data_IF_107663931484
#
_entry.id   IF_107663931484
#
_cell.length_a   1.000
_cell.length_b   1.000
_cell.length_c   1.000
_cell.angle_alpha   90.00
_cell.angle_beta   90.00
_cell.angle_gamma   90.00
#
_symmetry.space_group_name_H-M   'P 1'
#
loop_
_entity.id
_entity.type
_entity.pdbx_description
1 polymer ?
#
# COMPACT_ATOMS: atom_id res chain seq x y z
N UNK A 1 1.53 -25.51 4.99
CA UNK A 1 2.13 -24.33 5.65
C UNK A 1 0.48 -23.24 5.63
N UNK A 2 0.50 -22.67 6.71
CA UNK A 2 -0.62 -21.50 6.98
C UNK A 2 -0.86 -20.37 5.42
N UNK A 3 0.28 -20.41 4.83
CA UNK A 3 0.43 -19.54 3.77
C UNK A 3 -0.07 -20.16 2.39
N UNK A 4 0.00 -21.44 2.49
CA UNK A 4 -0.53 -22.72 1.34
C UNK A 4 -1.79 -22.52 1.29
N UNK A 5 -2.46 -22.83 2.86
CA UNK A 5 -4.21 -23.00 2.89
C UNK A 5 -4.61 -21.78 2.69
N UNK A 6 -4.05 -20.59 2.68
CA UNK A 6 -4.94 -19.19 2.56
C UNK A 6 -4.85 -19.14 0.94
N UNK A 7 -3.55 -19.17 0.15
CA UNK A 7 -4.17 -18.94 -0.97
C UNK A 7 -4.08 -19.69 -2.00
N UNK A 8 -4.75 -21.23 -1.61
CA UNK A 8 -5.17 -22.64 -1.76
C UNK A 8 -6.97 -22.10 -2.66
N UNK A 9 -6.97 -20.99 -1.45
CA UNK A 9 -8.59 -20.90 -1.33
C UNK A 9 -8.62 -19.28 -2.05
N UNK A 10 -7.64 -18.85 -2.49
CA UNK A 10 -7.92 -17.00 -2.77
C UNK A 10 -7.45 -17.77 -4.96
N UNK A 11 -6.82 -18.55 -5.02
CA UNK A 11 -6.80 -19.14 -6.09
C UNK A 11 -7.41 -20.16 -6.96
N UNK A 12 -8.59 -20.70 -5.54
CA UNK A 12 -9.06 -21.92 -6.20
C UNK A 12 -9.94 -21.75 -7.67
N UNK A 13 -10.43 -20.28 -8.23
CA UNK A 13 -11.16 -19.74 -8.70
C UNK A 13 -10.20 -19.19 -10.34
N UNK A 14 -9.16 -19.60 -10.40
CA UNK A 14 -8.10 -19.28 -11.03
C UNK A 14 -7.81 -20.76 -11.89
N UNK A 15 -7.31 -20.19 -13.10
CA UNK A 15 -6.93 -21.89 -14.10
C UNK A 15 -5.67 -22.63 -13.26
N UNK A 16 -5.86 -24.08 -13.41
CA UNK A 16 -5.08 -24.79 -13.02
C UNK A 16 -3.39 -24.64 -13.13
N UNK A 17 -3.25 -23.95 -14.32
CA UNK A 17 -1.60 -23.59 -14.59
C UNK A 17 -1.45 -22.42 -13.30
N UNK A 18 -2.00 -21.38 -13.08
CA UNK A 18 -2.15 -20.39 -12.05
C UNK A 18 -2.28 -21.19 -10.54
N UNK A 19 -2.94 -22.11 -10.16
CA UNK A 19 -3.08 -22.91 -8.82
C UNK A 19 -1.97 -24.18 -8.89
N UNK A 20 -1.36 -24.37 -9.48
CA UNK A 20 0.13 -25.15 -9.60
C UNK A 20 0.92 -24.11 -9.43
N UNK A 21 1.27 -23.05 -9.65
CA UNK A 21 2.39 -22.14 -9.05
C UNK A 21 1.99 -21.25 -8.24
N UNK A 22 0.81 -21.66 -7.00
CA UNK A 22 0.68 -21.15 -5.45
C UNK A 22 2.23 -22.08 -4.68
N UNK A 23 1.84 -22.88 -4.57
CA UNK A 23 3.41 -23.15 -3.12
C UNK A 23 4.48 -22.72 -3.57
N UNK A 24 4.54 -22.91 -5.22
CA UNK A 24 6.21 -22.28 -5.39
C UNK A 24 6.12 -20.76 -5.20
N UNK A 25 4.70 -20.25 -5.15
CA UNK A 25 5.15 -18.53 -5.33
C UNK A 25 5.23 -18.59 -3.56
N UNK A 26 4.69 -19.03 -2.90
CA UNK A 26 5.02 -18.97 -1.41
C UNK A 26 6.05 -19.91 -1.23
N UNK A 27 6.44 -20.52 -1.28
CA UNK A 27 7.49 -20.81 -1.15
C UNK A 27 8.94 -20.24 -1.26
N UNK A 28 8.69 -19.48 -2.64
CA UNK A 28 9.81 -18.11 -3.21
C UNK A 28 9.68 -16.99 -1.81
N UNK A 29 8.62 -16.50 -2.15
CA UNK A 29 8.49 -15.34 -0.45
C UNK A 29 9.40 -15.66 0.53
N UNK A 30 8.91 -17.01 1.15
CA UNK A 30 9.46 -16.94 2.49
C UNK A 30 11.32 -17.50 2.10
N UNK A 31 11.49 -17.89 0.66
CA UNK A 31 13.49 -17.78 0.52
C UNK A 31 13.99 -16.58 0.74
N UNK A 32 13.00 -15.63 -0.34
CA UNK A 32 13.57 -14.48 -0.66
C UNK A 32 13.47 -13.81 1.08
N UNK A 33 12.82 -13.66 1.55
CA UNK A 33 13.10 -13.15 2.66
C UNK A 33 13.51 -13.59 4.10
N UNK A 34 13.85 -14.69 3.69
CA UNK A 34 15.22 -15.26 4.58
C UNK A 34 16.64 -14.84 4.48
N UNK A 35 16.67 -14.78 2.83
CA UNK A 35 17.89 -13.95 2.39
C UNK A 35 18.13 -13.11 2.46
N UNK A 36 16.81 -11.50 2.50
CA UNK A 36 17.20 -10.11 2.97
C UNK A 36 17.36 -10.43 4.64
N UNK A 37 16.65 -10.75 5.20
CA UNK A 37 17.47 -11.19 6.68
C UNK A 37 18.73 -11.69 7.16
N UNK A 38 19.29 -12.45 6.06
CA UNK A 38 20.69 -13.00 6.07
C UNK A 38 21.42 -11.90 5.39
N UNK A 39 21.08 -10.49 4.64
CA UNK A 39 22.27 -10.24 3.62
C UNK A 39 21.67 -8.42 4.19
N UNK A 40 20.31 -8.50 4.19
CA UNK A 40 20.22 -6.86 4.31
C UNK A 40 20.26 -6.29 5.42
N UNK A 41 21.03 -6.36 6.36
CA UNK A 41 21.08 -6.09 7.49
C UNK A 41 20.51 -4.47 8.56
N UNK A 42 19.95 -4.21 9.47
CA UNK A 42 19.81 -3.06 9.46
C UNK A 42 21.27 -2.25 10.08
N UNK A 43 21.73 -1.26 9.57
CA UNK A 43 22.62 -0.19 9.85
C UNK A 43 22.71 1.10 9.93
N UNK A 44 23.34 1.94 10.95
CA UNK A 44 23.25 3.26 11.27
C UNK A 44 22.62 3.99 9.33
N UNK A 45 23.44 3.73 8.71
CA UNK A 45 22.51 4.15 7.82
C UNK A 45 21.38 3.74 6.25
N UNK A 46 20.84 2.49 7.37
CA UNK A 46 19.80 1.84 6.82
C UNK A 46 19.32 1.33 8.01
N UNK A 47 18.91 1.80 8.60
CA UNK A 47 18.00 1.52 9.87
C UNK A 47 17.07 0.96 9.93
N UNK A 48 16.00 1.43 8.89
CA UNK A 48 14.79 1.32 8.34
C UNK A 48 14.84 -0.41 7.67
N UNK A 49 15.80 -0.91 7.54
CA UNK A 49 15.81 -2.39 7.29
C UNK A 49 15.30 -3.18 7.78
N UNK A 50 14.02 -2.69 8.51
CA UNK A 50 13.99 -3.97 9.08
C UNK A 50 12.64 -4.71 8.98
N UNK A 51 13.16 -6.13 8.46
CA UNK A 51 12.17 -7.39 7.95
C UNK A 51 11.23 -8.22 9.15
N UNK A 52 10.20 -8.19 8.88
CA UNK A 52 9.90 -9.30 9.88
C UNK A 52 8.46 -10.14 9.17
N UNK A 53 7.75 -11.07 9.78
CA UNK A 53 6.48 -11.84 9.45
C UNK A 53 5.79 -11.69 8.70
N UNK A 54 5.43 -9.85 9.53
CA UNK A 54 4.13 -9.34 8.52
C UNK A 54 4.45 -8.95 7.07
N UNK A 55 5.98 -8.75 6.72
CA UNK A 55 6.51 -8.15 5.83
C UNK A 55 5.77 -9.66 4.38
N UNK A 56 6.26 -10.53 5.24
CA UNK A 56 5.81 -12.02 4.16
C UNK A 56 4.20 -11.92 3.70
N UNK A 57 3.47 -11.74 4.97
CA UNK A 57 1.81 -11.21 4.14
C UNK A 57 1.48 -10.29 3.85
N UNK A 58 2.72 -9.42 3.70
CA UNK A 58 2.14 -8.35 3.25
C UNK A 58 2.04 -8.55 1.31
N UNK A 59 3.57 -9.09 1.11
CA UNK A 59 3.38 -9.58 -0.56
C UNK A 59 2.38 -10.89 -0.88
N UNK A 60 2.23 -11.64 0.01
CA UNK A 60 1.62 -12.55 0.31
C UNK A 60 -0.54 -11.91 -0.26
N UNK A 61 -0.90 -11.04 0.60
CA UNK A 61 -2.47 -10.09 0.38
C UNK A 61 -1.66 -9.56 -0.96
N UNK A 62 -0.97 -8.60 -1.27
CA UNK A 62 -0.83 -8.06 -2.85
C UNK A 62 -0.81 -9.42 -4.00
N UNK A 63 0.04 -9.95 -4.01
CA UNK A 63 -0.37 -11.42 -4.55
C UNK A 63 -1.54 -11.83 -4.92
N UNK A 64 -2.57 -12.01 -3.68
CA UNK A 64 -3.48 -12.60 -3.78
C UNK A 64 -4.96 -11.89 -4.31
N UNK A 65 -4.33 -10.29 -4.01
CA UNK A 65 -5.48 -9.34 -5.30
C UNK A 65 -5.46 -9.95 -6.01
N UNK A 66 -5.06 -10.28 -6.90
CA UNK A 66 -4.93 -10.36 -7.95
C UNK A 66 -6.42 -10.48 -8.43
N UNK A 67 -6.68 -9.63 -9.97
CA UNK A 67 -8.24 -10.44 -10.37
C UNK A 67 -8.10 -11.26 -10.92
N UNK A 68 -8.87 -12.33 -11.05
CA UNK A 68 -8.92 -13.27 -11.78
C UNK A 68 -9.68 -13.02 -13.44
N UNK A 69 -10.45 -12.08 -13.50
CA UNK A 69 -10.47 -11.65 -14.64
C UNK A 69 -9.70 -11.14 -15.50
N UNK A 70 -8.67 -10.33 -15.23
CA UNK A 70 -7.58 -9.59 -15.60
C UNK A 70 -6.38 -10.30 -15.34
N UNK A 71 -5.98 -11.43 -14.97
CA UNK A 71 -4.63 -12.20 -14.17
C UNK A 71 -4.94 -13.45 -14.43
N UNK A 72 -5.52 -14.03 -15.11
CA UNK A 72 -5.62 -15.47 -14.91
C UNK A 72 -4.83 -15.80 -15.81
N UNK A 73 -3.43 -15.73 -16.17
CA UNK A 73 -2.74 -16.49 -16.73
C UNK A 73 -1.25 -16.41 -15.88
N UNK A 74 -0.49 -17.37 -15.86
CA UNK A 74 0.98 -18.03 -15.54
C UNK A 74 1.83 -16.49 -15.07
N UNK A 75 1.90 -16.04 -16.30
CA UNK A 75 2.87 -15.40 -16.13
C UNK A 75 2.32 -13.69 -15.59
N UNK A 76 1.02 -13.71 -15.91
CA UNK A 76 0.27 -12.43 -15.28
C UNK A 76 0.39 -12.34 -13.79
N UNK A 77 0.67 -14.07 -13.38
CA UNK A 77 0.67 -14.09 -11.46
C UNK A 77 2.19 -14.05 -11.16
N UNK A 78 3.11 -14.41 -12.33
CA UNK A 78 4.25 -14.46 -11.13
C UNK A 78 4.98 -12.65 -11.94
N UNK A 79 4.40 -12.40 -12.37
CA UNK A 79 4.68 -11.05 -12.50
C UNK A 79 3.94 -10.09 -11.61
N UNK A 80 3.03 -10.76 -10.68
CA UNK A 80 2.06 -9.77 -10.02
C UNK A 80 2.84 -10.04 -8.56
N UNK A 81 3.60 -11.40 -8.76
CA UNK A 81 4.78 -12.10 -7.39
C UNK A 81 5.99 -11.08 -7.35
N UNK A 82 6.47 -10.86 -8.58
CA UNK A 82 7.94 -10.22 -8.60
C UNK A 82 7.32 -8.22 -7.94
N UNK A 83 5.85 -7.75 -8.90
CA UNK A 83 5.73 -6.73 -8.35
C UNK A 83 5.48 -6.65 -6.97
N UNK A 84 4.66 -7.43 -6.08
CA UNK A 84 4.44 -7.52 -5.07
C UNK A 84 6.28 -7.59 -4.03
N UNK A 85 6.84 -8.28 -4.50
CA UNK A 85 8.39 -8.81 -4.06
C UNK A 85 8.90 -6.73 -3.70
N UNK A 86 8.80 -6.32 -4.97
CA UNK A 86 9.36 -4.73 -5.34
C UNK A 86 8.71 -3.91 -4.19
N UNK A 87 6.69 -3.80 -3.88
CA UNK A 87 6.78 -3.21 -3.34
C UNK A 87 6.77 -3.09 -1.89
N UNK A 88 7.15 -4.53 -1.49
CA UNK A 88 7.19 -4.74 0.40
C UNK A 88 8.67 -4.48 0.45
N UNK A 89 9.77 -5.22 -0.05
CA UNK A 89 10.87 -5.37 0.06
C UNK A 89 12.10 -4.17 -0.61
N UNK A 90 11.75 -4.31 -1.71
CA UNK A 90 12.37 -3.08 -2.95
C UNK A 90 12.09 -1.73 -2.30
N UNK A 91 10.70 -1.63 -2.14
CA UNK A 91 10.88 0.20 -2.25
C UNK A 91 11.42 0.59 -0.62
N UNK A 92 11.76 -0.08 -0.24
CA UNK A 92 12.73 -0.19 1.25
C UNK A 92 13.89 0.12 1.17
N UNK A 93 14.39 0.28 -0.07
CA UNK A 93 16.17 -0.10 -0.54
C UNK A 93 16.42 1.12 -0.68
N UNK A 94 17.29 2.06 -0.22
CA UNK A 94 17.73 3.22 -0.68
C UNK A 94 19.05 3.22 -1.60
N UNK A 95 20.24 2.21 -1.99
CA UNK A 95 20.79 2.18 -2.87
C UNK A 95 20.69 1.11 -3.84
N UNK A 96 21.55 1.34 -5.40
CA UNK A 96 21.20 0.66 -6.54
C UNK A 96 22.03 -0.70 -6.15
N UNK A 97 23.05 -1.12 -5.73
CA UNK A 97 23.44 -2.08 -4.83
C UNK A 97 22.67 -2.87 -4.44
N UNK A 98 21.93 -2.92 -3.70
CA UNK A 98 20.93 -3.60 -3.06
C UNK A 98 19.90 -3.60 -3.74
N UNK A 99 19.38 -2.96 -4.79
CA UNK A 99 18.30 -3.03 -5.65
C UNK A 99 18.47 -3.83 -7.10
N UNK A 100 20.24 -4.16 -7.05
CA UNK A 100 20.60 -4.61 -8.35
C UNK A 100 20.34 -6.48 -7.72
N UNK A 101 21.08 -6.30 -6.24
CA UNK A 101 20.80 -7.46 -5.41
C UNK A 101 19.57 -8.49 -4.92
N UNK A 102 18.45 -7.80 -4.64
CA UNK A 102 17.02 -8.00 -5.08
C UNK A 102 16.74 -8.69 -5.76
N UNK A 103 16.84 -7.61 -7.53
CA UNK A 103 16.32 -8.36 -8.64
C UNK A 103 17.51 -9.56 -8.88
N UNK A 104 18.90 -9.81 -8.42
CA UNK A 104 19.26 -10.98 -8.78
C UNK A 104 18.51 -12.44 -8.06
N UNK A 105 18.21 -12.04 -6.96
CA UNK A 105 17.57 -13.39 -5.73
C UNK A 105 15.88 -13.17 -6.57
N UNK A 106 15.10 -12.40 -7.50
CA UNK A 106 14.08 -12.41 -7.96
C UNK A 106 14.31 -13.42 -9.22
N UNK A 107 15.74 -12.82 -9.81
CA UNK A 107 15.78 -13.89 -11.43
C UNK A 107 16.42 -15.54 -11.11
N UNK A 108 16.99 -15.59 -10.30
CA UNK A 108 16.84 -16.49 -9.44
C UNK A 108 15.78 -17.63 -9.52
N UNK A 109 14.59 -16.75 -8.70
CA UNK A 109 13.24 -17.41 -8.00
C UNK A 109 12.50 -17.82 -9.31
N UNK A 110 12.76 -16.68 -10.54
CA UNK A 110 12.13 -17.00 -11.75
C UNK A 110 12.34 -18.41 -12.74
N UNK A 111 13.78 -18.57 -12.64
CA UNK A 111 14.31 -19.86 -13.17
C UNK A 111 14.06 -21.26 -12.47
N UNK A 112 14.43 -20.90 -10.90
CA UNK A 112 14.46 -22.39 -10.67
C UNK A 112 12.85 -22.33 -9.94
N UNK A 113 12.38 -21.93 -9.78
CA UNK A 113 10.76 -22.18 -9.13
C UNK A 113 9.58 -22.26 -10.45
N UNK A 114 9.76 -21.09 -11.04
CA UNK A 114 8.78 -20.92 -12.09
C UNK A 114 9.18 -21.32 -13.22
N UNK A 115 10.24 -21.48 -13.84
CA UNK A 115 10.95 -22.11 -15.10
C UNK A 115 10.77 -21.31 -16.21
N UNK A 116 11.05 -20.13 -15.92
CA UNK A 116 10.42 -19.05 -16.79
C UNK A 116 11.98 -18.11 -17.18
N UNK A 117 11.88 -17.33 -18.46
CA UNK A 117 13.22 -16.24 -18.25
C UNK A 117 12.94 -15.33 -17.87
N UNK A 118 13.70 -14.73 -16.82
CA UNK A 118 13.94 -13.99 -16.08
C UNK A 118 13.41 -12.16 -16.81
N UNK A 119 14.56 -12.06 -18.39
CA UNK A 119 14.33 -11.64 -19.26
C UNK A 119 12.96 -11.10 -19.80
N UNK A 120 12.36 -12.52 -19.47
CA UNK A 120 10.40 -12.32 -20.32
C UNK A 120 9.76 -11.38 -19.74
N UNK A 121 9.94 -11.69 -17.41
CA UNK A 121 9.20 -10.91 -16.51
C UNK A 121 9.38 -9.77 -16.67
N UNK A 122 10.83 -9.94 -16.26
CA UNK A 122 11.33 -7.74 -16.11
C UNK A 122 12.34 -7.21 -17.21
N UNK A 123 11.85 -7.57 -18.59
CA UNK A 123 12.18 -7.22 -19.74
C UNK A 123 11.25 -5.24 -19.86
N UNK A 124 9.91 -5.50 -19.15
CA UNK A 124 9.57 -4.03 -18.35
C UNK A 124 10.08 -3.05 -17.98
N UNK A 125 10.79 -1.59 -18.30
CA UNK A 125 10.87 -0.83 -18.10
C UNK A 125 10.19 -0.39 -16.73
N UNK A 126 8.91 -0.37 -15.98
CA UNK A 126 8.07 -0.10 -15.11
C UNK A 126 7.10 -1.45 -15.05
N UNK A 127 7.21 -2.40 -14.02
CA UNK A 127 6.11 -3.29 -13.70
C UNK A 127 5.22 -2.68 -12.87
N UNK A 128 4.30 -2.65 -13.13
CA UNK A 128 3.35 -1.56 -12.26
C UNK A 128 1.68 -2.60 -12.25
N UNK A 129 1.56 -2.39 -11.37
CA UNK A 129 0.09 -2.98 -11.06
C UNK A 129 -1.19 -1.95 -9.91
N UNK A 130 -2.11 -2.16 -10.19
CA UNK A 130 -2.94 -1.14 -9.80
C UNK A 130 -4.47 -1.27 -9.68
N UNK A 131 -5.59 -0.85 -9.15
CA UNK A 131 -6.77 -0.89 -9.25
C UNK A 131 -7.99 0.68 -9.31
N UNK A 132 -7.23 1.19 -10.30
CA UNK A 132 -7.97 1.87 -10.89
C UNK A 132 -7.92 2.45 -12.49
N UNK A 133 -8.36 1.18 -12.62
CA UNK A 133 -7.64 1.57 -14.49
C UNK A 133 -9.54 1.18 -15.28
N UNK A 134 -10.10 0.42 -14.29
CA UNK A 134 -11.66 0.34 -14.93
C UNK A 134 -12.51 1.33 -14.94
N UNK A 135 -12.31 2.68 -15.61
CA UNK A 135 -12.77 3.91 -15.25
C UNK A 135 -14.45 3.61 -15.18
N UNK A 136 -15.23 3.80 -14.32
CA UNK A 136 -16.62 4.28 -14.58
C UNK A 136 -17.39 2.45 -14.22
N UNK A 137 -16.22 1.52 -13.47
CA UNK A 137 -16.90 0.07 -13.39
C UNK A 137 -17.26 -0.05 -12.23
N UNK A 138 -18.48 -0.41 -11.24
CA UNK A 138 -18.97 -0.49 -10.29
C UNK A 138 -17.50 -1.53 -9.49
N UNK A 139 -16.86 -2.51 -10.33
CA UNK A 139 -15.76 -3.20 -9.30
C UNK A 139 -14.63 -2.83 -10.23
N UNK A 140 -13.32 -2.04 -9.26
CA UNK A 140 -12.40 -2.07 -9.56
C UNK A 140 -11.32 -3.55 -9.58
N UNK A 141 -10.41 -3.44 -10.47
CA UNK A 141 -10.02 -5.06 -10.69
C UNK A 141 -8.17 -4.64 -10.41
N UNK A 142 -7.56 -4.91 -9.31
CA UNK A 142 -6.19 -5.01 -9.48
C UNK A 142 -5.62 -5.91 -10.45
N UNK A 143 -4.84 -5.70 -11.56
CA UNK A 143 -4.29 -5.86 -12.92
C UNK A 143 -2.69 -5.13 -13.16
N UNK A 144 -2.27 -5.62 -13.69
CA UNK A 144 -0.87 -5.72 -14.25
C UNK A 144 -1.10 -4.14 -15.24
N UNK A 145 -0.55 -3.14 -15.36
CA UNK A 145 -0.58 -1.72 -15.96
C UNK A 145 0.12 -2.07 -17.55
N UNK A 146 0.20 -2.35 -18.51
CA UNK A 146 0.69 -2.40 -20.28
C UNK A 146 0.81 -0.96 -20.41
N UNK A 147 -0.27 -0.07 -20.55
CA UNK A 147 0.36 0.81 -21.39
C UNK A 147 0.36 2.23 -19.96
N UNK A 148 1.68 2.50 -20.01
CA UNK A 148 1.97 3.69 -18.97
C UNK A 148 1.40 4.76 -19.72
N UNK A 149 1.21 5.08 -20.98
CA UNK A 149 0.21 6.33 -21.28
C UNK A 149 -0.86 7.10 -20.78
N UNK A 150 -1.42 5.16 -20.58
CA UNK A 150 -3.04 5.13 -20.75
C UNK A 150 -3.01 5.77 -18.97
N UNK A 151 -2.34 4.60 -18.46
CA UNK A 151 -2.14 5.26 -16.97
C UNK A 151 -1.90 6.31 -16.49
N UNK A 152 -1.53 7.50 -16.89
CA UNK A 152 -1.46 8.61 -17.25
C UNK A 152 -2.66 9.47 -17.40
N UNK A 153 -3.04 9.27 -18.49
CA UNK A 153 -4.44 9.65 -18.83
C UNK A 153 -5.54 9.49 -17.70
N UNK A 154 -5.39 8.22 -17.22
CA UNK A 154 -6.44 7.94 -16.10
C UNK A 154 -6.39 8.95 -15.04
N UNK A 155 -5.03 8.96 -14.48
CA UNK A 155 -4.68 9.59 -13.37
C UNK A 155 -4.77 10.94 -13.34
N UNK A 156 -4.78 11.62 -14.47
CA UNK A 156 -5.09 12.74 -15.06
C UNK A 156 -6.60 12.98 -14.93
N UNK A 157 -7.30 12.40 -15.47
CA UNK A 157 -8.74 12.69 -15.38
C UNK A 157 -9.26 12.40 -14.13
N UNK A 158 -8.55 11.53 -13.10
CA UNK A 158 -8.80 11.68 -11.78
C UNK A 158 -7.99 12.80 -10.88
N UNK A 159 -7.63 13.77 -11.60
CA UNK A 159 -7.22 14.35 -10.78
C UNK A 159 -7.98 15.98 -11.14
N UNK A 160 -8.59 15.68 -12.50
CA UNK A 160 -9.25 16.87 -13.17
C UNK A 160 -10.51 16.38 -12.55
N UNK A 161 -10.84 15.37 -12.08
CA UNK A 161 -11.99 15.48 -11.18
C UNK A 161 -11.85 15.60 -10.08
N UNK A 162 -11.33 15.57 -9.22
CA UNK A 162 -11.09 16.01 -7.94
C UNK A 162 -11.07 17.73 -7.82
N UNK A 163 -10.10 18.10 -8.69
CA UNK A 163 -10.19 19.51 -9.13
C UNK A 163 -11.53 20.09 -8.78
N UNK A 164 -12.61 19.36 -9.70
CA UNK A 164 -13.46 20.00 -10.12
C UNK A 164 -14.28 20.15 -8.38
N UNK A 165 -13.84 19.43 -7.52
CA UNK A 165 -15.33 18.95 -6.52
C UNK A 165 -14.30 19.70 -5.06
N UNK A 166 -12.76 19.70 -5.23
CA UNK A 166 -12.48 20.15 -4.12
C UNK A 166 -12.54 21.43 -4.22
N UNK A 167 -12.54 22.49 -2.58
CA UNK A 167 -11.98 23.11 -2.41
C UNK A 167 -10.90 23.88 -2.42
N UNK A 168 -9.93 23.38 -2.24
CA UNK A 168 -8.21 23.00 -2.76
C UNK A 168 -7.68 22.78 -3.51
N UNK A 169 -7.62 23.04 -5.12
CA UNK A 169 -7.33 22.29 -5.98
C UNK A 169 -5.61 22.44 -6.20
N UNK A 170 -5.53 21.08 -6.50
CA UNK A 170 -3.89 20.34 -6.79
C UNK A 170 -3.56 21.11 -8.24
N UNK A 171 -2.66 21.71 -8.38
CA UNK A 171 -2.24 22.19 -9.72
C UNK A 171 -0.91 21.12 -10.38
N UNK A 172 -1.02 20.31 -10.52
CA UNK A 172 -0.22 18.89 -10.29
C UNK A 172 -0.10 18.71 -11.88
N UNK A 173 1.26 18.61 -12.28
CA UNK A 173 1.60 18.36 -13.69
C UNK A 173 1.99 16.91 -13.55
N UNK A 174 1.53 15.76 -13.99
CA UNK A 174 1.60 14.59 -14.22
C UNK A 174 2.67 14.03 -14.81
N UNK A 175 3.97 13.10 -14.36
CA UNK A 175 4.41 12.42 -15.19
C UNK A 175 4.64 10.91 -14.73
N UNK A 176 4.94 10.04 -15.76
CA UNK A 176 5.33 8.68 -15.29
C UNK A 176 5.96 8.16 -13.38
N UNK A 177 6.68 8.92 -13.25
CA UNK A 177 7.68 8.64 -11.74
C UNK A 177 6.46 9.12 -10.69
N UNK A 178 5.74 10.20 -11.16
CA UNK A 178 4.28 10.41 -9.97
C UNK A 178 3.08 9.85 -10.28
N UNK A 179 2.76 9.17 -11.34
CA UNK A 179 1.66 7.96 -11.68
C UNK A 179 2.33 7.03 -10.98
N UNK A 180 3.46 6.25 -11.09
CA UNK A 180 4.11 5.16 -10.14
C UNK A 180 3.92 5.69 -8.33
N UNK A 181 4.30 6.78 -8.25
CA UNK A 181 3.98 6.93 -6.71
C UNK A 181 2.51 6.90 -6.57
N UNK A 182 1.31 7.21 -6.86
CA UNK A 182 0.24 7.62 -6.60
C UNK A 182 0.03 5.88 -6.76
N UNK A 183 0.26 5.15 -7.81
CA UNK A 183 -0.54 3.54 -7.61
C UNK A 183 0.39 2.71 -6.37
N UNK A 184 1.61 3.09 -6.19
CA UNK A 184 2.04 2.52 -5.06
C UNK A 184 1.57 2.94 -3.40
N UNK A 185 1.12 3.84 -3.45
CA UNK A 185 0.01 4.82 -2.55
C UNK A 185 -1.02 4.40 -2.09
N UNK A 186 -1.86 4.06 -3.75
CA UNK A 186 -3.18 3.52 -3.88
C UNK A 186 -2.82 2.19 -3.62
N UNK A 187 -1.91 1.48 -4.08
CA UNK A 187 -1.85 0.03 -3.47
C UNK A 187 -1.70 -0.52 -2.20
N UNK A 188 -0.97 0.62 -1.50
CA UNK A 188 -0.65 0.51 0.37
C UNK A 188 -2.15 0.58 0.68
N UNK A 189 -3.05 1.65 0.52
CA UNK A 189 -3.93 2.12 1.01
C UNK A 189 -5.23 1.19 0.76
N UNK A 190 -5.20 0.37 -0.15
CA UNK A 190 -5.93 -0.99 -0.56
C UNK A 190 -5.60 -1.75 0.53
N UNK A 191 -4.63 -2.21 1.21
CA UNK A 191 -4.45 -3.08 2.10
C UNK A 191 -4.75 -3.11 3.87
N UNK A 192 -5.47 -4.28 4.20
CA UNK A 192 -5.80 -3.58 5.55
C UNK A 192 -4.55 -3.45 6.73
N UNK A 193 -5.17 -2.77 7.63
CA UNK A 193 -4.42 -2.32 8.20
C UNK A 193 -3.24 -1.29 7.78
N UNK A 194 -3.47 -0.88 6.71
CA UNK A 194 -1.82 -0.35 5.88
C UNK A 194 -1.54 1.29 6.65
N UNK A 195 -0.12 1.43 6.26
CA UNK A 195 0.38 2.46 7.00
C UNK A 195 1.39 2.93 5.56
N UNK A 196 1.89 4.26 5.47
CA UNK A 196 2.83 4.57 4.61
C UNK A 196 3.35 5.83 5.32
N UNK A 197 4.83 5.78 5.39
CA UNK A 197 5.56 6.43 5.92
C UNK A 197 6.53 6.94 4.26
N UNK A 198 5.90 8.47 4.01
CA UNK A 198 6.92 8.97 2.69
C UNK A 198 7.56 9.46 2.92
N UNK A 199 9.08 9.23 2.45
CA UNK A 199 10.19 9.64 2.63
C UNK A 199 10.86 10.54 0.92
N UNK A 200 10.87 11.76 1.81
CA UNK A 200 11.62 12.58 0.25
C UNK A 200 11.74 14.19 0.54
N UNK A 201 12.65 14.78 -0.42
CA UNK A 201 12.80 16.28 -0.30
C UNK A 201 11.38 16.48 -0.67
N UNK A 202 11.26 17.78 0.21
CA UNK A 202 10.71 19.00 0.14
C UNK A 202 10.02 19.33 -1.74
N UNK A 203 8.89 19.62 -1.09
CA UNK A 203 8.62 19.84 -2.69
C UNK A 203 8.08 18.42 -3.77
N UNK A 204 8.44 17.29 -3.56
CA UNK A 204 8.63 15.89 -3.87
C UNK A 204 6.62 15.80 -4.45
N UNK A 205 6.02 15.96 -3.85
CA UNK A 205 4.39 16.23 -3.95
C UNK A 205 3.86 15.54 -2.98
N UNK A 206 4.26 14.68 -2.12
CA UNK A 206 3.97 13.79 -0.83
C UNK A 206 2.54 13.62 -0.76
N UNK A 207 1.88 14.93 -0.21
CA UNK A 207 0.63 15.46 0.40
C UNK A 207 -0.42 15.29 -0.66
N UNK A 208 0.07 15.77 -2.22
CA UNK A 208 -0.66 16.13 -2.94
C UNK A 208 -0.92 14.25 -3.66
N UNK A 209 -0.15 14.13 -4.22
CA UNK A 209 0.15 12.72 -4.39
C UNK A 209 -0.72 11.48 -2.99
N UNK A 210 -0.50 11.57 -2.13
CA UNK A 210 -1.51 11.14 -0.93
C UNK A 210 -3.18 11.60 -0.92
N UNK A 211 -3.38 12.67 -1.50
CA UNK A 211 -4.88 13.17 -1.42
C UNK A 211 -5.32 13.01 -2.77
N UNK A 212 -4.61 12.35 -3.78
CA UNK A 212 -5.08 12.20 -5.21
C UNK A 212 -5.49 10.48 -4.93
N UNK A 213 -4.42 9.76 -4.42
CA UNK A 213 -4.26 8.37 -4.08
C UNK A 213 -6.14 8.28 -2.99
N UNK A 214 -5.94 8.97 -2.10
CA UNK A 214 -7.08 8.22 -1.54
C UNK A 214 -8.23 8.92 -2.27
N UNK A 215 -8.37 9.77 -2.89
CA UNK A 215 -9.92 10.01 -4.01
C UNK A 215 -9.64 8.71 -5.09
N UNK A 216 -8.99 8.73 -5.56
CA UNK A 216 -8.56 7.15 -6.72
C UNK A 216 -9.26 6.34 -5.71
N UNK A 217 -8.93 6.00 -4.69
CA UNK A 217 -9.47 4.51 -3.68
C UNK A 217 -11.03 4.89 -3.03
N UNK A 218 -11.67 5.89 -3.48
CA UNK A 218 -12.95 6.69 -2.82
C UNK A 218 -12.65 6.93 -1.32
N UNK A 219 -11.51 7.14 -0.73
CA UNK A 219 -10.78 7.59 0.92
C UNK A 219 -11.21 8.85 1.32
N UNK A 220 -12.26 9.28 2.13
CA UNK A 220 -11.93 10.38 2.54
C UNK A 220 -10.81 10.63 3.32
N UNK A 221 -9.52 12.09 3.19
CA UNK A 221 -8.37 12.57 3.07
C UNK A 221 -8.78 13.55 4.34
N UNK A 222 -8.31 12.79 5.58
CA UNK A 222 -8.21 13.64 6.52
C UNK A 222 -7.01 14.31 7.10
N UNK A 223 -6.86 15.38 7.33
CA UNK A 223 -5.69 16.02 7.43
C UNK A 223 -5.93 17.12 8.68
N UNK A 224 -4.81 17.17 9.55
CA UNK A 224 -5.15 17.76 10.77
C UNK A 224 -4.02 19.62 10.65
N UNK A 225 -4.85 20.52 11.10
CA UNK A 225 -4.73 21.81 11.14
C UNK A 225 -4.15 22.27 12.14
N UNK A 226 -2.56 22.51 12.26
CA UNK A 226 -2.25 22.95 13.58
C UNK A 226 -1.94 24.68 13.09
N UNK A 227 -3.09 25.07 14.53
CA UNK A 227 -2.93 26.42 14.60
C UNK A 227 -2.74 26.67 16.19
N UNK A 228 -2.55 27.93 16.19
CA UNK A 228 -1.97 28.77 17.93
C UNK A 228 -2.52 27.94 18.70
N UNK A 229 -2.35 26.96 19.76
CA UNK A 229 -2.52 26.52 20.54
C UNK A 229 -3.38 25.07 20.27
N UNK A 230 -2.49 24.81 18.99
CA UNK A 230 -3.27 23.42 19.42
C UNK A 230 -1.95 22.42 19.89
N UNK A 231 -2.66 21.53 20.43
CA UNK A 231 -1.70 20.47 21.20
C UNK A 231 -2.12 18.94 21.64
N UNK A 232 -1.80 18.38 22.32
CA UNK A 232 -1.97 16.69 22.33
C UNK A 232 -3.85 16.98 22.83
N UNK A 233 -4.53 17.51 23.06
CA UNK A 233 -5.81 17.33 23.83
C UNK A 233 -6.77 17.41 22.19
N UNK A 234 -6.25 18.45 21.41
CA UNK A 234 -7.01 18.57 19.88
C UNK A 234 -6.36 17.49 18.83
N UNK A 235 -5.14 17.20 19.11
CA UNK A 235 -5.10 15.80 17.99
C UNK A 235 -5.28 14.47 18.71
N UNK A 236 -5.80 14.19 19.78
CA UNK A 236 -6.35 13.19 20.29
C UNK A 236 -8.14 13.65 20.10
N UNK A 237 -8.40 14.54 20.00
CA UNK A 237 -9.72 14.67 18.88
C UNK A 237 -10.13 14.43 17.80
N UNK A 238 -8.79 15.03 17.07
CA UNK A 238 -9.09 15.12 15.88
C UNK A 238 -8.89 12.86 15.15
N UNK A 239 -7.90 12.59 15.93
CA UNK A 239 -7.77 10.94 16.06
C UNK A 239 -9.21 10.36 16.53
N UNK A 240 -9.75 10.67 17.12
CA UNK A 240 -10.98 10.16 17.88
C UNK A 240 -11.68 10.61 16.91
N UNK A 241 -12.30 11.72 16.41
CA UNK A 241 -13.33 11.92 14.90
C UNK A 241 -12.62 11.11 13.58
N UNK A 242 -11.57 10.48 13.53
CA UNK A 242 -11.40 9.99 12.19
C UNK A 242 -11.86 8.20 12.65
N UNK A 243 -11.21 7.48 13.79
CA UNK A 243 -11.74 6.33 14.46
C UNK A 243 -13.34 6.47 14.64
N UNK A 244 -14.08 7.19 15.17
CA UNK A 244 -15.63 7.44 15.33
C UNK A 244 -16.22 6.83 14.04
N UNK A 245 -15.64 8.13 12.91
CA UNK A 245 -16.00 8.00 11.33
C UNK A 245 -15.82 6.32 11.28
N UNK A 246 -15.16 6.54 11.11
CA UNK A 246 -14.34 5.00 10.15
C UNK A 246 -15.59 3.61 11.04
N UNK A 247 -15.63 3.52 12.36
CA UNK A 247 -16.15 2.26 13.37
C UNK A 247 -17.21 2.39 13.51
N UNK A 248 -18.42 3.88 13.09
CA UNK A 248 -19.89 4.11 13.23
C UNK A 248 -20.43 4.20 12.13
N UNK A 249 -19.65 5.29 11.04
CA UNK A 249 -20.19 5.37 9.89
C UNK A 249 -19.87 4.51 8.64
N UNK A 250 -19.19 3.23 9.15
CA UNK A 250 -18.82 2.47 8.04
C UNK A 250 -17.78 3.47 6.56
N UNK A 251 -17.16 4.43 7.40
CA UNK A 251 -16.57 4.67 6.00
C UNK A 251 -14.70 5.19 6.13
N UNK A 252 -14.45 4.51 4.75
CA UNK A 252 -13.14 4.48 5.28
C UNK A 252 -12.21 5.76 5.32
N UNK A 253 -11.38 6.48 5.83
CA UNK A 253 -10.36 7.53 5.88
C UNK A 253 -8.99 7.39 5.81
N UNK A 254 -8.00 8.09 5.07
CA UNK A 254 -6.76 8.17 5.37
C UNK A 254 -6.39 8.99 6.30
N UNK A 255 -5.75 9.19 7.62
CA UNK A 255 -5.28 10.32 8.21
C UNK A 255 -3.59 10.82 7.69
N UNK A 256 -3.67 11.66 7.14
CA UNK A 256 -2.32 12.07 6.56
C UNK A 256 -1.71 13.30 7.74
N UNK A 257 -0.27 13.10 8.09
CA UNK A 257 0.25 13.41 8.93
C UNK A 257 1.75 13.74 9.06
N UNK A 258 2.04 15.53 8.86
CA UNK A 258 3.25 15.40 8.30
C UNK A 258 4.24 15.93 9.03
N UNK A 259 5.38 15.93 8.70
CA UNK A 259 6.84 16.04 9.85
C UNK A 259 6.66 17.77 10.86
N UNK A 260 6.05 18.64 9.83
CA UNK A 260 5.76 20.09 10.34
C UNK A 260 5.16 20.05 10.87
N UNK A 261 3.85 19.19 11.26
CA UNK A 261 2.43 19.29 12.04
C UNK A 261 2.41 18.43 13.36
N UNK A 262 4.28 17.69 13.68
CA UNK A 262 4.57 17.38 14.71
C UNK A 262 5.37 18.28 15.67
N UNK A 263 4.43 18.37 16.73
CA UNK A 263 4.42 19.41 18.28
C UNK A 263 5.27 19.26 18.94
N UNK A 264 5.10 17.45 19.51
CA UNK A 264 5.58 16.67 20.39
C UNK A 264 5.71 15.37 20.04
N UNK A 265 6.89 14.63 20.85
CA UNK A 265 6.38 13.30 20.81
C UNK A 265 5.44 12.43 20.91
N UNK A 266 4.36 12.53 21.85
CA UNK A 266 3.35 12.04 22.05
C UNK A 266 2.48 11.84 21.57
N UNK A 267 2.25 12.84 20.21
CA UNK A 267 1.50 12.80 18.81
C UNK A 267 2.15 11.32 17.97
N UNK A 268 3.34 11.59 18.23
CA UNK A 268 3.68 10.40 17.02
C UNK A 268 3.91 8.85 18.53
N UNK A 269 3.76 8.47 19.43
CA UNK A 269 3.52 7.43 20.29
C UNK A 269 1.90 7.40 20.16
N UNK A 270 0.99 8.52 19.97
CA UNK A 270 -0.77 8.06 19.96
C UNK A 270 -0.84 7.45 18.65
N UNK A 271 0.22 7.62 17.58
CA UNK A 271 -0.24 7.43 16.35
C UNK A 271 0.62 5.37 16.11
N UNK A 272 1.17 5.31 16.65
CA UNK A 272 2.02 3.68 16.90
C UNK A 272 0.88 3.18 17.75
N UNK A 273 0.19 3.75 18.77
CA UNK A 273 -0.98 3.19 19.42
C UNK A 273 -1.86 2.71 18.37
N UNK A 274 -2.47 3.74 17.54
CA UNK A 274 -3.07 3.44 16.29
C UNK A 274 -2.77 2.32 15.58
N UNK A 275 -1.60 2.35 14.73
CA UNK A 275 -1.00 0.74 14.05
C UNK A 275 -0.76 -0.10 14.86
N UNK A 276 -0.64 -0.20 16.23
CA UNK A 276 -0.70 -1.45 17.08
C UNK A 276 -1.82 -2.36 17.03
N UNK A 277 -2.67 -1.60 18.35
CA UNK A 277 -3.56 -1.83 18.87
C UNK A 277 -5.16 -1.37 18.62
N UNK A 278 -5.17 -0.38 16.95
CA UNK A 278 -6.47 0.19 16.90
C UNK A 278 -6.75 1.27 17.54
N UNK A 279 -6.26 1.75 18.38
CA UNK A 279 -6.83 2.61 19.17
C UNK A 279 -5.62 3.63 20.13
N UNK A 280 -6.49 4.42 21.01
CA UNK A 280 -5.20 5.28 21.81
C UNK A 280 -5.67 5.24 23.17
N UNK A 281 -5.22 4.77 23.96
CA UNK A 281 -5.23 5.00 25.25
C UNK A 281 -6.51 6.03 25.79
N UNK A 282 -6.92 6.23 26.90
CA UNK A 282 -8.10 7.09 27.44
C UNK A 282 -8.68 8.31 26.01
N UNK A 283 -9.03 7.81 24.99
CA UNK A 283 -9.61 8.31 23.48
C UNK A 283 -10.93 8.57 23.85
N UNK A 284 -11.66 7.43 24.75
CA UNK A 284 -12.92 8.15 24.74
C UNK A 284 -13.37 8.37 25.85
N UNK A 285 -14.68 9.25 25.92
CA UNK A 285 -15.75 9.55 26.91
C UNK A 285 -17.21 8.83 27.41
N UNK A 286 -17.51 8.66 28.11
CA UNK A 286 -18.46 7.63 28.83
C UNK A 286 -19.57 7.38 27.29
N UNK A 287 -19.94 8.93 26.94
CA UNK A 287 -21.02 9.29 26.01
C UNK A 287 -20.32 8.99 24.68
N UNK A 288 -19.34 8.79 24.33
CA UNK A 288 -18.37 8.47 22.68
C UNK A 288 -18.79 6.73 22.88
N UNK A 289 -18.28 6.10 24.09
CA UNK A 289 -18.48 4.66 24.63
C UNK A 289 -20.02 4.21 24.29
N UNK A 290 -20.96 5.03 24.55
CA UNK A 290 -22.27 4.42 24.37
C UNK A 290 -23.07 4.17 23.08
N UNK A 291 -22.60 5.82 22.20
CA UNK A 291 -22.93 5.79 20.97
C UNK A 291 -21.65 4.44 20.57
N UNK A 292 -20.85 4.05 20.39
CA UNK A 292 -20.17 3.26 20.03
C UNK A 292 -20.77 1.92 20.06
N UNK A 293 -20.96 1.26 21.46
CA UNK A 293 -21.73 0.51 22.16
C UNK A 293 -23.30 0.10 21.38
N UNK A 294 -24.17 1.42 21.19
CA UNK A 294 -25.44 1.24 20.25
C UNK A 294 -25.13 0.90 19.38
N UNK A 295 -23.40 1.21 18.53
CA UNK A 295 -23.49 0.64 17.03
C UNK A 295 -23.38 -0.40 17.16
N UNK A 296 -22.08 -0.98 17.31
CA UNK A 296 -22.00 -2.53 17.05
C UNK A 296 -22.93 -3.51 17.65
N UNK A 297 -24.20 -2.92 17.95
CA UNK A 297 -25.56 -4.34 18.56
C UNK A 297 -26.23 -4.37 17.16
N UNK A 298 -26.21 -3.32 16.26
CA UNK A 298 -27.12 -3.12 15.20
C UNK A 298 -26.35 -3.92 13.69
#
# INVERSE_FOLDING_TARGET
>A
GIFNTIADYFFKAFDEEVQGLVPKMVDGIIDVFQKIGDTLLPTPAKSHYTFNLRDIWKVFLGVCGLSRQKGNSAMMAIRCWVHEINRVFGDRLVDNKDRAWLEEQEREKLQECFGVDPDEVLKSDRLVFGRFMDVGADVQHYMEISDMERMKQVIEAYLDEYNSTAVHRMPLVMFLDACEHVSRISRILDQPRANALLLGVGGSGRQSLTRLSSFICDYECYQIEVAKGYGMNEFKEDVKTCLMKCGIEDKVQVFLFCDTQIISEEMVEAINNVLNSGDVPNLYKVEDLDAIASACRT
#
